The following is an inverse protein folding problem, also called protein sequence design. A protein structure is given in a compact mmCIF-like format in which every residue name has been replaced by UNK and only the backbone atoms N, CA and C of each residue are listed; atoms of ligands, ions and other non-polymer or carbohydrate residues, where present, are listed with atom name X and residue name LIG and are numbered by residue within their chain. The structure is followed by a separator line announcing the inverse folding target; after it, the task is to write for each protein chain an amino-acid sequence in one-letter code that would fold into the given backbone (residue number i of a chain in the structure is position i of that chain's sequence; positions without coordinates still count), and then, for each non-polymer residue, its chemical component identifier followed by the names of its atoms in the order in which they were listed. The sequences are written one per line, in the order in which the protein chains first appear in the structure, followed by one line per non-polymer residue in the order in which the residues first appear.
data_IF_836150553239
#
_entry.id   IF_836150553239
#
_cell.length_a   1.000
_cell.length_b   1.000
_cell.length_c   1.000
_cell.angle_alpha   90.00
_cell.angle_beta   90.00
_cell.angle_gamma   90.00
#
_symmetry.space_group_name_H-M   'P 1'
#
loop_
_entity.id
_entity.type
_entity.pdbx_description
1 polymer ?
#
# COMPACT_ATOMS: atom_id res chain seq x y z
N UNK A 1 8.33 -4.11 -3.39
CA UNK A 1 7.18 -4.76 -4.43
C UNK A 1 8.13 -5.92 -5.43
N UNK A 2 9.17 -5.94 -5.55
CA UNK A 2 9.57 -7.12 -5.89
C UNK A 2 9.44 -6.46 -7.67
N UNK A 3 9.52 -5.48 -7.95
CA UNK A 3 9.34 -5.19 -9.57
C UNK A 3 10.02 -5.62 -10.38
N UNK A 4 9.19 -6.11 -11.47
CA UNK A 4 9.61 -7.20 -12.72
C UNK A 4 9.60 -6.38 -13.64
N UNK A 5 10.34 -6.26 -14.82
CA UNK A 5 10.37 -5.72 -16.41
C UNK A 5 8.89 -6.23 -16.84
N UNK A 6 8.33 -6.92 -16.33
CA UNK A 6 7.41 -7.49 -17.49
C UNK A 6 5.89 -6.80 -16.55
N UNK A 7 5.99 -6.31 -15.06
CA UNK A 7 5.11 -5.56 -14.56
C UNK A 7 4.51 -4.05 -14.92
N UNK A 8 3.33 -4.14 -14.68
CA UNK A 8 2.16 -3.28 -15.61
C UNK A 8 1.96 -2.76 -13.88
N UNK A 9 2.30 -1.19 -13.91
CA UNK A 9 2.19 -0.72 -12.34
C UNK A 9 1.19 0.21 -12.34
N UNK A 10 0.08 0.52 -11.53
CA UNK A 10 -0.61 1.21 -11.15
C UNK A 10 -0.61 2.07 -10.10
N UNK A 11 -0.27 3.23 -9.34
CA UNK A 11 -0.46 4.20 -8.36
C UNK A 11 -1.42 5.22 -8.31
N UNK A 12 -2.47 4.67 -7.73
CA UNK A 12 -3.61 5.94 -7.69
C UNK A 12 -3.04 6.63 -6.76
N UNK A 13 -2.55 7.03 -6.51
CA UNK A 13 -2.03 8.58 -5.39
C UNK A 13 -1.73 9.85 -6.53
N UNK A 14 -2.13 10.69 -6.14
CA UNK A 14 -2.29 12.31 -6.57
C UNK A 14 -0.83 12.79 -6.58
N UNK A 15 0.20 12.39 -7.75
CA UNK A 15 0.88 13.00 -8.37
C UNK A 15 1.65 14.90 -7.70
N UNK A 16 0.85 15.67 -7.16
CA UNK A 16 0.77 16.46 -6.01
C UNK A 16 1.39 15.64 -4.74
N UNK A 17 1.16 14.94 -4.75
CA UNK A 17 1.45 14.34 -3.00
C UNK A 17 2.67 13.35 -2.90
N UNK A 18 3.54 13.31 -2.06
CA UNK A 18 5.08 12.75 -2.14
C UNK A 18 4.72 11.22 -3.17
N UNK A 19 4.05 10.38 -2.32
CA UNK A 19 3.89 8.81 -3.00
C UNK A 19 3.01 8.99 -4.39
N UNK A 20 2.73 10.00 -5.03
CA UNK A 20 2.22 9.98 -6.25
C UNK A 20 3.32 10.17 -6.87
N UNK A 21 4.04 10.96 -6.77
CA UNK A 21 5.21 11.34 -7.18
C UNK A 21 6.30 10.45 -7.21
N UNK A 22 7.08 9.98 -6.15
CA UNK A 22 7.90 8.92 -5.56
C UNK A 22 7.45 7.61 -6.16
N UNK A 23 6.27 7.18 -5.96
CA UNK A 23 5.80 5.64 -6.63
C UNK A 23 4.97 5.55 -7.62
N UNK A 24 4.65 6.93 -8.09
CA UNK A 24 3.69 7.19 -8.83
C UNK A 24 4.33 7.16 -10.32
N UNK A 25 5.86 7.71 -10.37
CA UNK A 25 6.48 8.43 -11.35
C UNK A 25 7.60 7.98 -11.53
N UNK A 26 8.22 8.47 -10.10
CA UNK A 26 9.94 7.96 -9.87
C UNK A 26 10.45 6.38 -9.80
N UNK A 27 9.80 5.96 -9.24
CA UNK A 27 10.10 4.84 -8.90
C UNK A 27 9.57 3.52 -10.18
N UNK A 28 8.60 3.49 -10.78
CA UNK A 28 8.45 2.79 -11.93
C UNK A 28 9.24 3.01 -13.07
N UNK A 29 9.83 4.42 -13.41
CA UNK A 29 10.69 4.62 -14.41
C UNK A 29 11.82 4.30 -13.87
N UNK A 30 12.46 4.71 -12.91
CA UNK A 30 13.79 3.84 -12.24
C UNK A 30 14.01 2.03 -12.59
N UNK A 31 12.70 1.73 -12.15
CA UNK A 31 12.39 0.13 -12.08
C UNK A 31 12.60 -0.27 -13.89
N UNK A 32 12.03 0.45 -14.77
CA UNK A 32 12.19 0.48 -16.02
C UNK A 32 10.12 -0.37 -16.15
N UNK A 33 9.55 -0.41 -15.54
CA UNK A 33 8.30 -1.38 -15.95
C UNK A 33 7.32 -0.14 -16.13
N UNK A 34 6.10 -0.91 -16.79
CA UNK A 34 5.37 -0.12 -17.38
C UNK A 34 4.27 0.58 -16.15
N UNK A 35 3.97 2.33 -16.12
CA UNK A 35 3.07 2.48 -15.30
C UNK A 35 1.77 3.10 -16.10
N UNK A 36 0.68 2.60 -15.72
CA UNK A 36 -0.98 3.58 -15.60
C UNK A 36 -0.51 4.39 -15.24
N UNK A 37 -1.07 5.41 -15.96
CA UNK A 37 -1.61 6.71 -15.25
C UNK A 37 -3.15 7.18 -15.82
N UNK A 38 -3.99 6.92 -14.85
CA UNK A 38 -5.23 7.22 -14.94
C UNK A 38 -5.69 9.08 -14.45
N UNK A 39 -6.03 9.88 -15.57
CA UNK A 39 -6.25 10.95 -14.77
C UNK A 39 -7.65 11.35 -15.11
N UNK A 40 -8.66 10.46 -14.61
CA UNK A 40 -10.02 10.79 -14.58
C UNK A 40 -10.19 10.32 -12.72
N UNK A 41 -11.29 11.20 -12.66
CA UNK A 41 -11.55 11.13 -11.11
C UNK A 41 -11.93 9.51 -10.64
N UNK A 42 -12.34 8.80 -9.30
CA UNK A 42 -12.29 7.83 -8.83
C UNK A 42 -13.57 7.49 -9.15
N UNK A 43 -14.10 6.05 -10.11
CA UNK A 43 -14.98 5.68 -10.65
C UNK A 43 -14.62 4.13 -10.25
N UNK A 44 -15.21 3.41 -9.35
CA UNK A 44 -15.08 2.22 -8.76
C UNK A 44 -15.56 0.80 -10.37
N UNK A 45 -16.23 0.84 -10.95
CA UNK A 45 -16.45 0.48 -12.41
C UNK A 45 -15.23 0.70 -13.13
N UNK A 46 -14.99 1.87 -13.31
CA UNK A 46 -14.11 1.91 -14.06
C UNK A 46 -12.69 1.84 -13.68
N UNK A 47 -12.08 1.34 -12.41
CA UNK A 47 -11.38 1.10 -11.65
C UNK A 47 -11.06 -0.43 -12.14
N UNK A 48 -12.14 -1.17 -11.46
CA UNK A 48 -11.98 -2.51 -11.71
C UNK A 48 -12.02 -2.94 -13.39
N UNK A 49 -12.19 -2.21 -14.11
CA UNK A 49 -11.98 -2.45 -15.42
C UNK A 49 -10.54 -2.29 -15.99
N UNK A 50 -10.30 -1.34 -15.38
CA UNK A 50 -8.54 -0.67 -15.62
C UNK A 50 -7.76 -1.88 -14.97
N UNK A 51 -7.76 -2.52 -14.23
CA UNK A 51 -7.34 -3.83 -13.42
C UNK A 51 -7.04 -4.77 -14.01
N UNK A 52 -8.50 -5.44 -14.89
CA UNK A 52 -8.55 -6.40 -15.76
C UNK A 52 -8.29 -5.84 -16.94
N UNK A 53 -8.61 -4.73 -17.83
CA UNK A 53 -8.28 -4.67 -19.04
C UNK A 53 -6.67 -4.19 -19.55
N UNK A 54 -6.24 -3.50 -18.23
CA UNK A 54 -5.13 -2.89 -18.30
C UNK A 54 -3.77 -4.03 -18.07
N UNK A 55 -4.64 -5.10 -17.66
CA UNK A 55 -3.55 -6.34 -16.93
C UNK A 55 -2.42 -5.44 -15.72
N UNK A 56 -3.50 -4.61 -15.36
CA UNK A 56 -2.30 -4.53 -13.77
C UNK A 56 -1.71 -5.87 -12.83
N UNK A 57 -0.38 -5.32 -12.69
CA UNK A 57 0.06 -6.64 -12.00
C UNK A 57 0.65 -6.40 -10.55
N UNK A 58 0.80 -4.99 -10.81
CA UNK A 58 0.94 -4.32 -8.95
C UNK A 58 0.54 -3.17 -8.75
N UNK A 59 -0.86 -3.22 -7.78
CA UNK A 59 -1.48 -1.89 -7.52
C UNK A 59 -1.06 -1.47 -6.26
N UNK A 60 -0.77 0.15 -6.20
CA UNK A 60 -0.14 0.43 -5.09
C UNK A 60 -1.65 1.98 -5.02
N UNK A 61 -2.26 2.01 -3.92
CA UNK A 61 -3.27 2.57 -3.44
C UNK A 61 -3.26 3.44 -2.28
N UNK A 62 -4.28 3.79 -1.74
CA UNK A 62 -4.74 4.13 -0.16
C UNK A 62 -6.24 3.63 0.02
N UNK A 63 -6.01 3.21 1.40
CA UNK A 63 -6.87 3.09 2.07
C UNK A 63 -8.44 3.28 2.11
N UNK A 64 -8.24 4.73 1.98
CA UNK A 64 -9.70 5.36 1.71
C UNK A 64 -9.78 5.00 -0.10
N UNK A 65 -9.26 5.08 -0.68
CA UNK A 65 -9.84 4.09 -2.08
C UNK A 65 -10.56 2.77 -2.11
N UNK A 66 -9.77 2.13 -0.84
CA UNK A 66 -10.31 0.80 -0.85
C UNK A 66 -11.30 0.67 -0.10
N UNK A 67 -11.78 1.52 0.92
CA UNK A 67 -13.05 1.20 1.22
C UNK A 67 -14.39 2.36 0.16
N UNK A 68 -13.54 3.02 -0.26
CA UNK A 68 -14.68 3.60 -1.61
C UNK A 68 -15.21 2.13 -2.15
N UNK A 69 -14.05 1.45 -2.92
CA UNK A 69 -14.31 0.42 -3.90
C UNK A 69 -15.33 -1.07 -2.50
N UNK A 70 -15.01 -0.85 -0.99
CA UNK A 70 -15.81 -1.91 -0.69
C UNK A 70 -17.05 -1.54 -0.31
N UNK A 71 -17.43 0.11 -0.29
CA UNK A 71 -18.77 0.49 -0.18
C UNK A 71 -19.64 0.08 -1.69
N UNK A 72 -19.18 0.67 -2.46
CA UNK A 72 -18.96 0.23 -4.00
C UNK A 72 -20.09 -0.80 -4.07
N UNK A 73 -19.31 -1.91 -3.33
CA UNK A 73 -20.11 -3.49 -3.11
C UNK A 73 -18.80 -4.25 -3.97
N UNK A 74 -19.03 -5.60 -3.26
CA UNK A 74 -18.13 -6.60 -4.39
C UNK A 74 -18.38 -7.09 -5.35
N UNK A 75 -19.77 -7.09 -6.16
CA UNK A 75 -20.38 -7.46 -7.33
C UNK A 75 -19.30 -6.73 -8.37
N UNK A 76 -19.23 -5.69 -8.44
CA UNK A 76 -18.34 -5.02 -8.85
C UNK A 76 -17.34 -5.69 -9.89
N UNK A 77 -16.18 -5.57 -8.57
CA UNK A 77 -15.13 -6.46 -8.93
C UNK A 77 -15.31 -7.87 -9.17
N UNK A 78 -16.01 -8.72 -8.89
CA UNK A 78 -16.43 -9.96 -9.13
C UNK A 78 -16.57 -10.28 -10.42
N UNK A 79 -17.25 -8.92 -11.13
CA UNK A 79 -17.93 -8.92 -12.67
C UNK A 79 -16.38 -9.18 -14.10
N UNK A 80 -15.19 -9.06 -12.71
CA UNK A 80 -14.16 -9.20 -13.74
C UNK A 80 -13.37 -10.03 -13.05
N UNK A 81 -12.11 -10.87 -14.14
CA UNK A 81 -11.16 -11.09 -13.87
C UNK A 81 -9.89 -10.76 -13.77
N UNK A 82 -8.94 -10.77 -12.34
CA UNK A 82 -7.52 -10.28 -12.40
C UNK A 82 -6.35 -11.25 -12.57
N UNK A 83 -5.84 -11.38 -14.06
CA UNK A 83 -5.28 -12.38 -13.77
C UNK A 83 -3.71 -12.43 -13.65
N UNK A 84 -3.41 -11.09 -14.19
CA UNK A 84 -2.21 -10.36 -13.86
C UNK A 84 -1.74 -9.76 -12.63
N UNK A 85 -2.87 -9.49 -12.22
CA UNK A 85 -2.76 -9.06 -10.29
C UNK A 85 -2.17 -9.63 -9.15
N UNK A 86 -0.88 -9.35 -8.72
CA UNK A 86 0.07 -10.44 -8.23
C UNK A 86 0.32 -9.36 -6.87
N UNK A 87 0.26 -8.71 -6.81
CA UNK A 87 0.49 -7.63 -5.38
C UNK A 87 -0.54 -6.42 -5.15
N UNK A 88 -1.32 -6.12 -4.26
CA UNK A 88 -1.94 -5.19 -3.70
C UNK A 88 -1.27 -4.23 -2.59
N UNK A 89 -0.82 -3.55 -2.75
CA UNK A 89 -0.42 -2.52 -1.47
C UNK A 89 -0.94 -1.62 -1.38
N UNK A 90 -0.78 -0.99 0.07
CA UNK A 90 -1.93 0.35 1.06
C UNK A 90 -0.65 1.11 1.31
N UNK A 91 -1.63 2.68 1.20
CA UNK A 91 -0.62 3.81 2.07
C UNK A 91 -0.97 4.93 2.60
N UNK A 92 -0.73 5.36 3.12
CA UNK A 92 -0.78 7.24 3.81
C UNK A 92 -1.83 7.22 5.07
N UNK A 93 -2.33 6.12 5.24
CA UNK A 93 -3.58 6.01 6.18
C UNK A 93 -3.06 4.09 6.69
N UNK A 94 -3.86 4.03 8.17
CA UNK A 94 -3.73 3.08 8.34
C UNK A 94 -4.58 1.86 7.85
N UNK A 95 -4.39 0.72 7.36
CA UNK A 95 -5.00 -0.12 6.62
C UNK A 95 -5.49 -0.97 7.67
N UNK A 96 -7.32 -0.92 7.89
CA UNK A 96 -8.13 -1.89 8.88
C UNK A 96 -8.18 -3.08 8.78
N UNK A 97 -8.12 -4.10 9.52
CA UNK A 97 -8.33 -5.71 9.10
C UNK A 97 -9.53 -6.15 8.09
N UNK A 98 -10.55 -5.60 7.91
CA UNK A 98 -11.37 -6.04 7.16
C UNK A 98 -11.06 -5.44 5.52
N UNK A 99 -10.15 -4.75 5.57
CA UNK A 99 -10.12 -4.25 4.04
C UNK A 99 -8.79 -5.45 3.61
N UNK A 100 -8.18 -5.87 4.63
CA UNK A 100 -7.35 -6.98 4.13
C UNK A 100 -7.82 -8.31 3.60
N UNK A 101 -9.37 -9.07 4.53
CA UNK A 101 -9.95 -10.08 4.45
C UNK A 101 -10.74 -9.62 3.13
N UNK A 102 -11.38 -8.10 3.18
CA UNK A 102 -12.05 -8.25 1.92
C UNK A 102 -11.18 -7.94 0.58
N UNK A 103 -9.60 -7.62 0.14
CA UNK A 103 -9.12 -8.11 -1.17
C UNK A 103 -8.67 -9.63 -1.03
N UNK A 104 -8.80 -10.26 -0.14
CA UNK A 104 -8.16 -11.79 -0.22
C UNK A 104 -9.73 -12.74 -0.81
N UNK A 105 -10.92 -11.92 -0.57
CA UNK A 105 -12.17 -12.35 -0.60
C UNK A 105 -12.64 -12.12 -2.16
N UNK A 106 -12.69 -10.67 -2.87
CA UNK A 106 -12.82 -10.21 -4.12
C UNK A 106 -11.78 -10.09 -4.80
N UNK A 107 -10.39 -9.88 -4.42
CA UNK A 107 -9.34 -10.07 -5.66
C UNK A 107 -8.46 -10.77 -5.51
N UNK A 108 -8.76 -11.94 -4.73
CA UNK A 108 -7.93 -13.56 -4.43
C UNK A 108 -6.31 -12.84 -3.87
N UNK A 109 -5.97 -11.66 -3.48
CA UNK A 109 -4.73 -11.06 -2.86
C UNK A 109 -5.11 -10.46 -1.62
N UNK A 110 -4.49 -10.80 -0.40
CA UNK A 110 -4.27 -9.78 0.80
C UNK A 110 -3.73 -8.89 0.43
N UNK A 111 -3.86 -7.14 1.03
CA UNK A 111 -3.69 -6.04 0.67
C UNK A 111 -2.31 -6.17 1.77
N UNK A 112 -1.26 -5.42 1.81
CA UNK A 112 -0.27 -5.25 1.97
C UNK A 112 0.00 -3.79 2.51
N UNK A 113 -0.39 -3.81 3.93
CA UNK A 113 0.02 -2.10 4.28
C UNK A 113 1.57 -2.36 4.33
N UNK A 114 1.92 -0.82 4.66
CA UNK A 114 3.07 -0.13 4.53
C UNK A 114 2.93 0.85 5.51
N UNK A 115 4.11 1.74 5.97
CA UNK A 115 4.55 2.69 6.17
C UNK A 115 5.67 3.60 6.34
N UNK A 116 5.38 4.69 6.00
CA UNK A 116 6.73 5.88 5.52
C UNK A 116 6.22 7.08 5.79
N UNK A 117 7.19 7.66 5.81
CA UNK A 117 6.81 9.33 5.86
C UNK A 117 7.61 10.38 4.54
N UNK A 118 6.81 11.34 4.41
CA UNK A 118 7.79 11.98 3.15
C UNK A 118 9.04 12.24 3.99
N UNK A 119 9.45 12.24 5.00
CA UNK A 119 10.76 12.53 5.97
C UNK A 119 11.28 11.50 6.01
N UNK A 120 11.31 10.09 5.69
CA UNK A 120 12.08 9.20 5.44
C UNK A 120 12.64 8.96 3.64
N UNK A 121 11.55 9.57 3.07
CA UNK A 121 11.82 8.93 1.36
C UNK A 121 11.70 7.99 1.42
N UNK A 122 10.85 7.13 1.67
CA UNK A 122 10.77 6.00 0.92
C UNK A 122 9.93 4.71 2.31
N UNK A 123 9.48 3.52 1.55
CA UNK A 123 9.33 2.72 2.72
C UNK A 123 9.86 2.27 3.65
N UNK A 124 9.41 2.57 5.14
CA UNK A 124 10.43 1.77 6.07
C UNK A 124 10.08 0.34 6.56
N UNK A 125 8.77 0.36 7.01
CA UNK A 125 8.19 -1.49 6.87
C UNK A 125 7.07 -1.07 6.45
N UNK A 126 7.16 -2.70 6.34
CA UNK A 126 5.61 -3.15 5.05
C UNK A 126 5.75 -4.54 5.61
N UNK A 127 4.64 -5.17 5.03
CA UNK A 127 4.06 -6.43 4.70
C UNK A 127 4.27 -6.79 3.56
N UNK A 128 5.36 -7.66 3.50
CA UNK A 128 5.43 -8.47 2.27
C UNK A 128 5.47 -10.02 1.69
N UNK A 129 5.47 -10.13 0.44
CA UNK A 129 5.04 -11.93 -0.27
C UNK A 129 5.72 -13.05 0.94
N UNK A 130 6.76 -12.41 1.53
CA UNK A 130 8.01 -13.75 2.55
C UNK A 130 7.16 -13.87 3.63
N UNK A 131 6.16 -12.82 4.13
CA UNK A 131 5.85 -13.55 5.11
C UNK A 131 3.82 -13.69 5.59
N UNK A 132 3.66 -14.00 5.97
CA UNK A 132 1.89 -14.07 6.07
C UNK A 132 1.46 -12.46 6.44
N UNK A 133 0.19 -12.16 5.97
CA UNK A 133 -0.24 -10.71 6.55
C UNK A 133 -0.75 -10.90 7.65
N UNK A 134 -0.40 -10.13 8.71
CA UNK A 134 -0.92 -9.80 9.80
C UNK A 134 -2.25 -8.43 9.38
N UNK A 135 -3.77 -8.83 9.70
CA UNK A 135 -4.61 -7.69 9.48
C UNK A 135 -4.57 -6.77 10.64
N UNK A 136 -4.30 -5.64 10.31
CA UNK A 136 -4.18 -4.30 11.51
C UNK A 136 -2.85 -4.23 11.93
N UNK A 137 -2.04 -4.57 10.83
CA UNK A 137 -0.22 -4.66 10.79
C UNK A 137 0.45 -4.17 9.62
N UNK A 138 1.42 -3.00 9.82
CA UNK A 138 1.84 -2.40 8.45
C UNK A 138 3.14 -3.06 8.44
N UNK A 139 3.09 -4.55 9.02
CA UNK A 139 4.17 -5.63 8.75
C UNK A 139 5.62 -5.62 9.63
N UNK A 140 6.94 -5.68 8.74
CA UNK A 140 8.03 -5.73 9.63
C UNK A 140 8.94 -4.55 9.00
N UNK A 141 10.26 -4.31 9.88
CA UNK A 141 11.17 -3.44 9.32
C UNK A 141 11.73 -3.89 7.97
N UNK A 142 11.96 -2.91 7.10
CA UNK A 142 12.90 -3.50 6.12
C UNK A 142 14.12 -3.77 5.94
N UNK A 143 15.07 -4.59 5.44
CA UNK A 143 16.77 -4.91 5.43
C UNK A 143 17.46 -3.25 5.60
N UNK A 144 18.17 -3.01 6.74
CA UNK A 144 18.74 -1.55 7.29
C UNK A 144 17.63 -0.87 8.02
N UNK A 145 16.47 -1.27 8.30
CA UNK A 145 15.91 0.19 9.56
C UNK A 145 15.44 -1.38 10.73
N UNK A 146 16.37 -0.06 11.79
CA UNK A 146 15.77 -0.51 12.67
C UNK A 146 14.97 0.53 13.79
N UNK A 147 13.45 -0.56 13.96
CA UNK A 147 12.60 0.45 14.74
C UNK A 147 12.20 -0.35 15.69
N UNK A 148 12.08 0.15 16.76
CA UNK A 148 11.44 0.16 18.16
C UNK A 148 10.31 0.46 18.85
N UNK A 149 9.63 0.45 19.56
CA UNK A 149 8.39 0.64 20.72
C UNK A 149 9.21 1.29 21.51
N UNK A 150 8.34 2.50 21.99
CA UNK A 150 9.02 3.28 22.71
C UNK A 150 8.04 4.43 23.55
N UNK A 151 8.36 4.37 25.65
CA UNK A 151 7.33 4.59 26.30
C UNK A 151 7.89 6.12 26.07
N UNK A 152 6.94 7.11 26.09
CA UNK A 152 7.26 8.26 26.82
C UNK A 152 7.05 8.63 28.30
N UNK A 153 8.39 9.00 29.08
CA UNK A 153 8.43 9.08 30.21
C UNK A 153 8.38 10.59 30.64
N UNK A 154 7.51 11.15 31.35
CA UNK A 154 7.31 12.73 31.80
C UNK A 154 7.60 12.60 32.87
N UNK A 155 8.51 13.90 33.02
CA UNK A 155 8.81 14.13 34.73
C UNK A 155 8.57 15.24 34.32
N UNK A 156 8.29 15.93 35.50
CA UNK A 156 7.60 17.02 36.06
C UNK A 156 9.00 18.72 35.87
N UNK A 157 9.30 19.37 35.25
CA UNK A 157 10.62 20.47 34.90
C UNK A 157 11.47 19.82 34.14
N UNK A 158 11.77 18.24 33.56
CA UNK A 158 12.27 17.64 32.90
C UNK A 158 11.96 17.40 30.94
N UNK A 159 12.91 17.47 30.26
CA UNK A 159 12.28 17.22 28.84
C UNK A 159 11.89 16.04 28.92
N UNK A 160 11.02 15.60 27.85
CA UNK A 160 10.42 14.33 27.80
C UNK A 160 11.89 13.80 27.66
N UNK A 161 11.39 12.27 27.92
CA UNK A 161 12.35 11.37 27.86
C UNK A 161 11.41 10.17 27.20
N UNK A 162 12.35 9.17 26.30
CA UNK A 162 11.95 8.30 25.58
C UNK A 162 13.45 6.80 25.82
N UNK A 163 12.08 5.86 26.42
CA UNK A 163 12.79 4.50 26.97
C UNK A 163 12.33 3.38 25.88
N UNK A 164 12.99 2.33 25.34
CA UNK A 164 12.98 1.52 24.46
C UNK A 164 12.04 0.28 25.36
N UNK A 165 10.95 -0.15 25.05
CA UNK A 165 10.09 -1.18 25.67
C UNK A 165 10.29 -2.39 25.21
N UNK A 166 10.54 -3.06 23.45
CA UNK A 166 10.64 -3.43 22.90
C UNK A 166 11.50 -3.10 21.84
N UNK A 167 12.38 -4.34 21.79
CA UNK A 167 13.26 -3.78 20.34
C UNK A 167 12.99 -5.29 19.65
N UNK A 168 12.65 -5.35 18.10
CA UNK A 168 12.06 -6.08 17.15
C UNK A 168 12.98 -7.40 17.00
#
# INVERSE_FOLDING_TARGET
FDMRPEDRWWCTADPGWVTGTSYGIVAPLLAGVTSLVDREEFDAPRWYQLLAEERISVWYTAPTAIRMLMKAGAELARAHEYPALRFVASVGEPLNPEAVWWGKDVLGLPIHDNWWQTETGGIMIANTPAFDVKPGSMGRPLPGIDAFIVAHEEADGEPPRVRVIDAP
#
